data_IF_132132804079
#
_entry.id   IF_132132804079
#
_cell.length_a   1.000
_cell.length_b   1.000
_cell.length_c   1.000
_cell.angle_alpha   90.00
_cell.angle_beta   90.00
_cell.angle_gamma   90.00
#
_symmetry.space_group_name_H-M   'P 1'
#
loop_
_entity.id
_entity.type
_entity.pdbx_description
1 polymer ?
#
# COMPACT_ATOMS: atom_id res chain seq x y z
N UNK A 1 12.17 12.40 23.99
CA UNK A 1 12.55 13.76 24.45
C UNK A 1 13.94 14.70 24.54
N UNK A 2 12.84 16.13 23.57
CA UNK A 2 13.76 16.77 23.31
C UNK A 2 13.56 18.43 23.32
N UNK A 3 14.10 19.38 22.98
CA UNK A 3 13.96 20.51 23.31
C UNK A 3 13.64 21.08 21.96
N UNK A 4 12.23 21.87 22.10
CA UNK A 4 11.29 22.75 20.97
C UNK A 4 12.35 23.87 20.30
N UNK A 5 12.87 24.23 21.75
CA UNK A 5 13.32 25.73 21.56
C UNK A 5 14.67 25.65 20.69
N UNK A 6 15.13 24.76 20.64
CA UNK A 6 16.44 24.24 19.94
C UNK A 6 16.33 24.42 18.65
N UNK A 7 15.33 23.26 18.00
CA UNK A 7 15.04 23.15 16.94
C UNK A 7 14.23 24.18 16.09
N UNK A 8 13.52 25.22 16.78
CA UNK A 8 13.03 26.49 16.54
C UNK A 8 14.12 27.38 16.19
N UNK A 9 15.19 27.60 17.07
CA UNK A 9 16.65 28.22 16.19
C UNK A 9 17.37 27.66 14.97
N UNK A 10 17.29 26.77 14.38
CA UNK A 10 17.50 26.46 13.54
C UNK A 10 17.34 26.84 12.40
N UNK A 11 18.73 27.72 11.65
CA UNK A 11 18.69 28.61 10.54
C UNK A 11 17.85 28.29 9.09
N UNK A 12 18.33 27.22 8.88
CA UNK A 12 17.21 26.34 7.62
C UNK A 12 15.81 26.10 7.51
N UNK A 13 15.34 25.47 8.88
CA UNK A 13 14.33 25.39 8.76
C UNK A 13 13.31 25.54 10.22
N UNK A 14 14.01 25.99 11.37
CA UNK A 14 13.57 26.10 11.96
C UNK A 14 11.63 27.31 12.25
N UNK A 15 11.94 28.00 10.65
CA UNK A 15 10.71 28.48 10.90
C UNK A 15 9.81 27.97 10.44
N UNK A 16 10.12 26.70 9.80
CA UNK A 16 8.86 25.62 9.00
C UNK A 16 8.66 24.80 10.03
N UNK A 17 9.53 24.07 10.87
CA UNK A 17 9.36 23.09 12.03
C UNK A 17 8.51 24.19 13.11
N UNK A 18 8.93 25.32 13.44
CA UNK A 18 8.01 26.01 14.23
C UNK A 18 6.26 26.47 13.99
N UNK A 19 6.11 26.36 12.51
CA UNK A 19 4.94 26.40 12.53
C UNK A 19 4.08 24.94 12.76
N UNK A 20 4.94 23.73 12.04
CA UNK A 20 4.72 23.12 12.39
C UNK A 20 4.18 22.47 13.96
N UNK A 21 5.58 22.02 14.71
CA UNK A 21 5.10 21.66 15.68
C UNK A 21 4.32 22.69 16.23
N UNK A 22 3.84 23.74 16.74
CA UNK A 22 2.78 24.98 17.35
C UNK A 22 1.41 24.05 16.95
N UNK A 23 1.08 22.84 15.72
CA UNK A 23 0.29 23.30 15.01
C UNK A 23 -0.62 21.38 15.32
N UNK A 24 0.62 20.66 15.64
CA UNK A 24 0.62 19.18 15.85
C UNK A 24 1.26 19.28 17.70
N UNK A 25 1.15 19.94 18.22
CA UNK A 25 1.35 20.05 19.72
C UNK A 25 0.14 20.16 20.35
N UNK A 26 0.60 19.46 21.77
CA UNK A 26 -0.71 19.58 22.96
C UNK A 26 0.19 19.75 24.24
N UNK A 27 -0.38 20.44 25.18
CA UNK A 27 -0.41 20.58 26.82
C UNK A 27 -1.17 19.66 27.36
N UNK A 28 -0.50 19.33 28.37
CA UNK A 28 -1.50 18.63 29.36
C UNK A 28 -2.64 18.77 30.16
N UNK A 29 -3.23 19.87 29.99
CA UNK A 29 -4.57 20.05 30.03
C UNK A 29 -5.52 19.79 28.61
N UNK A 30 -5.02 20.25 27.42
CA UNK A 30 -5.84 20.22 26.16
C UNK A 30 -5.76 18.49 25.95
N UNK A 31 -4.45 17.41 26.39
CA UNK A 31 -4.65 15.89 26.41
C UNK A 31 -5.72 15.35 27.70
N UNK A 32 -5.94 16.28 28.87
CA UNK A 32 -6.61 15.87 29.93
C UNK A 32 -8.40 15.55 29.19
N UNK A 33 -8.36 16.64 28.89
CA UNK A 33 -9.72 17.18 28.15
C UNK A 33 -10.23 16.34 27.37
N UNK A 34 -9.32 15.83 26.42
CA UNK A 34 -9.61 15.59 24.88
C UNK A 34 -9.40 13.63 25.19
N UNK A 35 -8.93 13.47 25.89
CA UNK A 35 -8.47 11.66 25.75
C UNK A 35 -9.99 11.13 26.61
N UNK A 36 -10.42 11.90 28.15
CA UNK A 36 -11.25 11.08 28.37
C UNK A 36 -12.60 12.69 28.18
N UNK A 37 -13.62 12.00 27.70
CA UNK A 37 -14.78 12.52 27.07
C UNK A 37 -15.47 13.07 28.36
N UNK A 38 -15.52 14.17 28.85
CA UNK A 38 -16.35 14.76 30.00
C UNK A 38 -16.55 13.58 30.99
N UNK A 39 -15.58 12.90 31.54
CA UNK A 39 -16.01 12.08 32.73
C UNK A 39 -16.22 12.87 34.37
N UNK A 40 -17.50 13.60 34.38
CA UNK A 40 -18.07 13.95 35.31
C UNK A 40 -18.15 12.87 36.31
N UNK A 41 -18.23 11.80 36.39
CA UNK A 41 -18.45 10.59 36.81
C UNK A 41 -16.61 10.30 37.75
N UNK A 42 -16.99 10.41 39.06
CA UNK A 42 -16.28 9.85 40.07
C UNK A 42 -15.70 8.29 39.58
N UNK A 43 -14.81 7.94 39.35
CA UNK A 43 -14.09 6.70 38.99
C UNK A 43 -14.39 5.51 40.09
N UNK A 44 -15.33 5.68 41.37
CA UNK A 44 -15.63 4.83 42.12
C UNK A 44 -16.86 3.97 41.47
N UNK A 45 -17.72 4.80 40.35
CA UNK A 45 -18.87 4.36 39.56
C UNK A 45 -18.56 3.64 38.53
N UNK A 46 -17.96 2.05 38.53
CA UNK A 46 -17.60 1.44 37.49
C UNK A 46 -18.05 1.20 36.13
N UNK A 47 -18.05 2.58 35.40
CA UNK A 47 -18.26 2.76 33.84
C UNK A 47 -16.51 3.50 33.91
N UNK A 48 -15.67 2.87 33.06
CA UNK A 48 -14.67 2.64 32.43
C UNK A 48 -14.53 3.98 31.06
N UNK A 49 -14.68 5.16 31.51
CA UNK A 49 -14.51 6.58 30.58
C UNK A 49 -14.27 5.92 29.00
N UNK A 50 -15.24 6.28 28.03
CA UNK A 50 -14.79 5.84 26.89
C UNK A 50 -13.44 6.70 26.46
N UNK A 51 -12.19 5.73 26.02
CA UNK A 51 -10.97 6.37 26.04
C UNK A 51 -11.11 6.66 24.29
N UNK A 52 -10.91 7.57 23.84
CA UNK A 52 -10.72 8.29 22.62
C UNK A 52 -9.18 8.64 22.36
N UNK A 53 -8.21 7.76 21.55
CA UNK A 53 -7.00 7.93 21.13
C UNK A 53 -6.94 9.06 19.81
N UNK A 54 -7.78 9.60 19.22
CA UNK A 54 -8.14 10.46 18.22
C UNK A 54 -6.98 11.76 18.24
N UNK A 55 -7.05 12.39 19.27
CA UNK A 55 -6.28 13.53 20.04
C UNK A 55 -4.83 13.48 20.34
N UNK A 56 -4.73 12.34 20.77
CA UNK A 56 -3.28 11.90 20.74
C UNK A 56 -2.48 11.28 18.74
N UNK A 57 -3.55 11.08 18.20
CA UNK A 57 -3.34 10.62 16.84
C UNK A 57 -2.99 12.07 15.91
N UNK A 58 -3.95 13.30 16.18
CA UNK A 58 -4.80 14.12 15.86
C UNK A 58 -3.34 15.49 16.16
N UNK A 59 -2.93 14.79 17.39
CA UNK A 59 -1.76 16.09 17.87
C UNK A 59 -0.69 15.46 18.52
N UNK A 60 0.06 14.51 17.71
CA UNK A 60 1.24 13.62 18.43
C UNK A 60 2.38 13.88 19.63
N UNK A 61 2.76 14.91 19.43
CA UNK A 61 3.64 15.91 20.30
C UNK A 61 2.74 16.36 21.35
N UNK A 62 3.73 16.04 22.65
CA UNK A 62 3.01 17.01 23.79
C UNK A 62 4.30 17.73 24.07
N UNK A 63 3.98 18.68 24.80
CA UNK A 63 4.70 19.72 24.96
C UNK A 63 4.78 20.12 26.60
N UNK A 64 6.29 20.72 27.46
CA UNK A 64 6.00 21.36 28.42
C UNK A 64 5.55 22.55 28.72
N UNK A 65 5.17 22.92 29.56
CA UNK A 65 5.70 24.64 30.03
C UNK A 65 7.36 24.89 29.77
N UNK A 66 8.22 24.44 29.79
CA UNK A 66 9.86 24.21 30.19
C UNK A 66 10.13 24.24 28.78
N UNK A 67 9.80 23.98 27.92
CA UNK A 67 10.07 23.88 26.19
C UNK A 67 10.34 22.50 26.05
N UNK A 68 10.63 21.67 27.27
CA UNK A 68 10.81 19.97 26.35
C UNK A 68 9.59 19.53 26.16
N UNK A 69 10.05 18.42 24.98
CA UNK A 69 8.59 18.03 24.19
C UNK A 69 8.72 16.51 23.90
N UNK A 70 7.79 15.76 23.71
CA UNK A 70 7.90 14.34 23.77
C UNK A 70 6.81 13.82 22.41
N UNK A 71 7.30 13.00 21.66
CA UNK A 71 6.38 12.15 20.80
C UNK A 71 5.86 11.03 21.45
N UNK A 72 4.51 11.32 21.46
CA UNK A 72 3.55 10.40 22.43
C UNK A 72 3.46 9.08 21.93
N UNK A 73 3.27 8.92 20.02
CA UNK A 73 3.90 7.81 19.56
C UNK A 73 4.57 8.11 18.19
N UNK A 74 5.70 7.40 18.12
CA UNK A 74 6.05 7.42 16.72
C UNK A 74 5.53 7.63 15.42
N UNK A 75 4.78 5.86 15.39
CA UNK A 75 3.82 5.83 14.19
C UNK A 75 2.53 7.19 14.08
N UNK A 76 2.09 7.41 15.13
CA UNK A 76 1.10 8.97 14.94
C UNK A 76 1.86 9.78 13.96
N UNK A 77 3.35 10.04 14.77
CA UNK A 77 4.02 10.91 14.42
C UNK A 77 4.59 11.24 13.13
N UNK A 78 4.78 9.41 12.32
CA UNK A 78 5.51 9.40 11.12
C UNK A 78 4.61 9.62 10.02
N UNK A 79 2.74 9.26 10.65
CA UNK A 79 2.31 9.42 9.84
C UNK A 79 1.68 10.64 9.83
N UNK A 80 1.67 11.40 10.56
CA UNK A 80 1.43 13.44 10.76
C UNK A 80 2.84 14.08 9.71
N UNK A 81 3.49 13.71 9.77
CA UNK A 81 5.06 13.93 9.32
C UNK A 81 4.53 13.96 7.11
N UNK A 82 4.73 12.54 7.16
CA UNK A 82 4.28 11.88 5.78
C UNK A 82 3.21 12.51 5.14
N UNK A 83 2.33 11.85 5.80
CA UNK A 83 0.70 11.76 4.94
C UNK A 83 -0.04 13.48 5.42
N UNK A 84 -0.16 13.35 6.43
CA UNK A 84 -1.04 14.73 7.38
C UNK A 84 -1.14 15.90 6.08
N UNK A 85 0.21 16.44 5.61
CA UNK A 85 0.20 17.97 5.21
C UNK A 85 -0.42 17.52 4.14
N UNK A 86 -1.10 16.63 3.35
CA UNK A 86 -1.72 16.34 2.27
C UNK A 86 -3.34 16.42 2.65
N UNK A 87 -3.77 16.16 3.59
CA UNK A 87 -5.31 16.30 4.12
C UNK A 87 -5.35 18.19 4.71
N UNK A 88 -4.05 18.79 4.85
CA UNK A 88 -4.12 20.13 5.23
C UNK A 88 -4.51 21.62 3.77
N UNK A 89 -4.38 20.38 2.37
CA UNK A 89 -4.75 21.22 1.53
C UNK A 89 -6.09 21.69 1.13
N UNK A 90 -6.56 22.48 0.53
CA UNK A 90 -7.76 22.82 0.01
C UNK A 90 -8.42 21.91 -0.86
N UNK A 91 -9.51 21.93 -0.85
CA UNK A 91 -10.25 20.57 -1.82
C UNK A 91 -9.63 20.31 -2.97
N UNK A 92 -9.91 21.13 -3.98
CA UNK A 92 -9.28 21.01 -5.34
C UNK A 92 -7.60 21.30 -5.52
N UNK A 93 -6.58 21.97 -4.79
CA UNK A 93 -5.12 21.43 -4.79
C UNK A 93 -4.86 19.83 -3.96
N UNK A 94 -5.79 19.20 -3.07
CA UNK A 94 -5.62 18.29 -2.57
C UNK A 94 -6.03 17.40 -3.77
N UNK A 95 -7.34 17.27 -4.61
CA UNK A 95 -8.02 16.64 -4.99
C UNK A 95 -6.87 16.13 -6.39
N UNK A 96 -5.72 16.91 -6.79
CA UNK A 96 -5.11 17.45 -7.43
C UNK A 96 -3.80 16.33 -7.25
N UNK A 97 -3.16 16.93 -6.10
CA UNK A 97 -2.38 16.51 -5.48
C UNK A 97 -2.46 15.02 -4.82
N UNK A 98 -3.70 14.40 -4.77
CA UNK A 98 -3.94 12.66 -4.98
C UNK A 98 -3.34 12.33 -6.11
N UNK A 99 -3.99 12.75 -7.07
CA UNK A 99 -3.82 12.39 -8.45
C UNK A 99 -2.46 11.73 -8.65
N UNK A 100 -1.80 13.29 -8.52
CA UNK A 100 -0.42 13.08 -8.80
C UNK A 100 0.26 11.65 -7.91
N UNK A 101 0.09 11.90 -6.44
CA UNK A 101 0.43 10.88 -5.62
C UNK A 101 0.10 9.54 -6.05
N UNK A 102 -0.89 9.07 -6.63
CA UNK A 102 -1.10 8.04 -7.24
C UNK A 102 -0.40 7.35 -8.54
N UNK A 103 -0.18 8.70 -9.16
CA UNK A 103 0.34 8.03 -10.14
C UNK A 103 2.44 8.42 -9.96
N UNK A 104 2.81 8.51 -8.98
CA UNK A 104 4.17 8.85 -8.38
C UNK A 104 4.03 7.57 -7.54
N UNK A 105 3.00 7.07 -7.04
CA UNK A 105 3.30 5.66 -6.87
C UNK A 105 3.16 4.57 -7.35
N UNK A 106 2.52 4.53 -8.93
CA UNK A 106 2.50 3.64 -9.75
C UNK A 106 3.92 3.32 -10.78
N UNK A 107 4.64 5.02 -10.77
CA UNK A 107 5.73 5.25 -11.35
C UNK A 107 6.91 4.41 -10.24
N UNK A 108 6.87 4.36 -8.92
CA UNK A 108 7.36 3.85 -8.08
C UNK A 108 7.64 2.33 -7.72
N UNK A 109 6.41 1.62 -7.73
CA UNK A 109 5.91 0.40 -8.13
C UNK A 109 6.83 -0.22 -9.48
N UNK A 110 6.52 0.45 -10.41
CA UNK A 110 6.90 0.12 -11.94
C UNK A 110 8.73 0.37 -11.42
N UNK A 111 9.36 0.91 -10.72
CA UNK A 111 10.44 0.95 -10.83
C UNK A 111 11.02 0.06 -10.29
N UNK A 112 10.34 -0.63 -9.39
CA UNK A 112 10.77 -1.83 -8.36
C UNK A 112 10.52 -3.15 -8.93
N UNK A 113 9.68 -2.88 -10.16
CA UNK A 113 9.38 -4.54 -11.14
C UNK A 113 10.33 -4.37 -11.79
N UNK A 114 10.84 -3.00 -12.62
CA UNK A 114 11.71 -3.18 -13.67
C UNK A 114 13.47 -3.45 -12.99
N UNK A 115 13.48 -2.83 -11.60
CA UNK A 115 14.84 -3.56 -11.22
C UNK A 115 14.90 -5.33 -10.87
N UNK A 116 13.23 -5.66 -10.26
CA UNK A 116 13.34 -6.90 -9.82
C UNK A 116 13.54 -8.25 -11.37
N UNK A 117 12.72 -7.51 -12.62
CA UNK A 117 13.26 -8.06 -13.80
C UNK A 117 13.75 -7.55 -15.09
N UNK A 118 14.56 -7.37 -14.28
CA UNK A 118 15.76 -6.19 -15.55
C UNK A 118 15.31 -6.88 -17.05
N UNK A 119 15.52 -5.61 -17.87
CA UNK A 119 15.99 -6.27 -19.84
C UNK A 119 17.70 -6.59 -19.37
N UNK A 120 17.35 -7.91 -20.01
CA UNK A 120 18.26 -8.29 -20.50
C UNK A 120 19.24 -7.70 -21.80
N UNK A 121 19.86 -7.17 -21.66
CA UNK A 121 20.83 -6.30 -22.15
C UNK A 121 21.34 -7.00 -23.76
N UNK A 122 21.26 -8.17 -24.24
CA UNK A 122 21.06 -8.72 -25.41
C UNK A 122 19.94 -9.42 -26.02
N UNK A 123 18.65 -9.71 -25.44
CA UNK A 123 17.39 -9.44 -25.65
C UNK A 123 16.72 -8.44 -26.06
N UNK A 124 15.93 -8.64 -27.53
CA UNK A 124 14.94 -7.41 -27.54
C UNK A 124 13.76 -7.47 -26.98
N UNK A 125 13.43 -8.41 -26.04
CA UNK A 125 12.13 -8.91 -24.75
C UNK A 125 12.33 -7.96 -23.49
N UNK A 126 11.68 -6.59 -23.70
CA UNK A 126 11.63 -6.27 -22.37
C UNK A 126 10.61 -7.00 -21.36
N UNK A 127 10.89 -7.25 -20.50
CA UNK A 127 10.43 -8.72 -19.14
C UNK A 127 9.15 -8.02 -18.79
N UNK A 128 9.39 -6.58 -18.33
CA UNK A 128 8.14 -5.72 -17.63
C UNK A 128 7.30 -4.74 -18.52
N UNK A 129 6.24 -5.25 -19.02
CA UNK A 129 5.56 -3.43 -19.95
C UNK A 129 4.98 -2.82 -18.91
N UNK A 130 4.65 -1.85 -19.51
CA UNK A 130 4.03 -0.96 -18.61
C UNK A 130 3.15 0.22 -18.99
N UNK A 131 2.01 0.26 -18.46
CA UNK A 131 1.04 1.38 -19.30
C UNK A 131 0.46 0.93 -20.75
N UNK A 132 0.25 -0.29 -20.37
CA UNK A 132 -0.63 -0.92 -21.77
C UNK A 132 -1.84 -0.69 -22.12
N UNK A 133 -2.08 0.01 -23.08
CA UNK A 133 -3.55 0.10 -23.63
C UNK A 133 -4.09 -1.08 -24.20
N UNK A 134 -5.32 -1.26 -23.58
CA UNK A 134 -6.05 -2.70 -23.89
C UNK A 134 -7.30 -2.21 -24.16
N UNK A 135 -8.21 -2.49 -25.41
CA UNK A 135 -9.42 -2.11 -25.57
C UNK A 135 -10.32 -3.38 -25.60
N UNK A 136 -11.33 -3.20 -24.73
CA UNK A 136 -12.42 -3.89 -24.27
C UNK A 136 -13.66 -4.35 -25.70
N UNK A 137 -14.03 -5.09 -25.43
CA UNK A 137 -15.11 -5.75 -26.48
C UNK A 137 -16.39 -4.62 -27.01
N UNK A 138 -16.56 -3.46 -25.98
CA UNK A 138 -17.16 -2.58 -26.76
C UNK A 138 -16.50 -1.06 -27.01
N UNK A 139 -15.25 -1.69 -27.39
CA UNK A 139 -13.91 -0.75 -28.06
C UNK A 139 -13.64 0.65 -27.14
N UNK A 140 -14.02 0.18 -25.73
CA UNK A 140 -13.19 1.05 -24.89
C UNK A 140 -11.78 1.00 -24.40
N UNK A 141 -11.33 1.82 -24.01
CA UNK A 141 -10.26 1.61 -23.97
C UNK A 141 -9.74 1.93 -22.70
N UNK A 142 -8.92 0.93 -22.12
CA UNK A 142 -8.50 1.46 -20.76
C UNK A 142 -6.73 0.66 -20.36
N UNK A 143 -6.31 1.67 -19.42
CA UNK A 143 -4.57 0.82 -19.38
C UNK A 143 -4.74 -0.21 -18.27
N UNK A 144 -3.67 -0.83 -18.62
CA UNK A 144 -2.95 -1.96 -17.37
C UNK A 144 -1.22 -1.18 -16.70
N UNK A 145 -1.75 -1.44 -15.67
CA UNK A 145 -0.01 -0.28 -15.13
C UNK A 145 1.22 -1.27 -15.50
N UNK A 146 0.80 -2.67 -15.52
CA UNK A 146 1.96 -3.35 -15.92
C UNK A 146 2.02 -4.94 -15.82
N UNK A 147 2.57 -5.57 -16.57
CA UNK A 147 2.68 -7.06 -16.76
C UNK A 147 4.10 -7.64 -16.84
N UNK A 148 3.57 -8.93 -16.54
CA UNK A 148 5.52 -9.99 -16.90
C UNK A 148 4.77 -10.87 -17.50
N UNK A 149 5.36 -10.47 -18.46
CA UNK A 149 4.85 -11.59 -19.55
C UNK A 149 5.38 -13.01 -19.93
N UNK A 150 5.63 -13.79 -19.51
CA UNK A 150 6.64 -15.55 -20.08
C UNK A 150 6.00 -16.21 -20.28
N UNK A 151 5.15 -15.64 -22.02
CA UNK A 151 4.69 -16.23 -22.88
C UNK A 151 3.51 -17.16 -22.50
N UNK A 152 3.90 -18.02 -21.87
CA UNK A 152 2.44 -19.05 -21.45
C UNK A 152 1.84 -18.55 -20.21
N UNK A 153 2.31 -17.97 -18.89
CA UNK A 153 1.74 -17.65 -17.88
C UNK A 153 2.37 -15.84 -17.92
N UNK A 154 1.47 -14.87 -17.30
CA UNK A 154 1.50 -13.69 -17.48
C UNK A 154 0.51 -13.01 -15.93
N UNK A 155 1.47 -12.24 -15.83
CA UNK A 155 1.27 -11.62 -14.11
C UNK A 155 0.87 -10.28 -14.75
N UNK A 156 -0.30 -9.74 -14.63
CA UNK A 156 -0.76 -8.57 -14.51
C UNK A 156 -0.98 -7.58 -12.81
N UNK A 157 -0.49 -6.96 -12.76
CA UNK A 157 -0.05 -5.96 -11.98
C UNK A 157 -1.25 -4.58 -12.26
N UNK A 158 -1.67 -4.17 -10.72
CA UNK A 158 -2.64 -3.48 -11.23
C UNK A 158 -2.09 -2.60 -9.87
N UNK A 159 -1.79 -1.36 -9.71
CA UNK A 159 -1.31 -0.23 -8.69
C UNK A 159 -2.06 0.70 -8.15
N UNK A 160 -2.97 0.51 -6.51
CA UNK A 160 -3.77 1.23 -6.23
C UNK A 160 -3.48 1.89 -4.86
N UNK A 161 -3.28 3.35 -4.41
CA UNK A 161 -3.29 4.24 -3.45
C UNK A 161 -4.55 4.92 -2.96
N UNK A 162 -4.73 3.66 -2.02
CA UNK A 162 -6.08 3.62 -0.76
C UNK A 162 -6.23 4.18 0.41
N UNK A 163 -6.78 6.06 0.57
CA UNK A 163 -6.67 5.81 1.99
C UNK A 163 -8.11 5.34 2.24
N UNK A 164 -7.95 4.55 3.39
CA UNK A 164 -9.05 4.05 3.91
C UNK A 164 -9.28 5.25 4.82
N UNK A 165 -10.64 5.40 5.40
CA UNK A 165 -11.26 6.84 6.12
C UNK A 165 -11.71 6.45 7.43
N UNK A 166 -10.57 6.57 8.83
CA UNK A 166 -11.05 5.58 10.25
C UNK A 166 -12.17 6.05 10.82
N UNK A 167 -13.27 6.87 10.09
CA UNK A 167 -14.68 6.87 10.17
C UNK A 167 -15.51 5.87 9.89
N UNK A 168 -15.22 5.09 8.77
CA UNK A 168 -15.25 4.41 7.91
C UNK A 168 -15.28 2.64 8.54
N UNK A 169 -13.83 2.52 9.43
CA UNK A 169 -13.54 1.59 9.89
C UNK A 169 -13.38 1.59 10.99
N UNK A 170 -13.73 2.56 12.35
CA UNK A 170 -14.09 2.39 13.63
C UNK A 170 -15.80 2.69 13.55
N UNK A 171 -16.95 2.62 12.28
CA UNK A 171 -17.64 2.20 12.68
C UNK A 171 -18.36 1.61 13.15
N UNK A 172 -19.54 1.60 13.73
CA UNK A 172 -20.16 0.41 14.39
C UNK A 172 -20.84 -0.91 13.60
N UNK A 173 -21.41 0.04 12.68
CA UNK A 173 -22.00 -0.89 11.52
C UNK A 173 -20.95 -1.33 10.95
N UNK A 174 -20.77 -2.32 10.64
CA UNK A 174 -19.46 -3.00 9.53
C UNK A 174 -19.59 -3.02 8.41
N UNK A 175 -21.02 -2.83 7.69
CA UNK A 175 -21.44 -2.67 6.17
C UNK A 175 -21.13 -1.53 5.93
N UNK A 176 -20.51 -0.19 6.47
CA UNK A 176 -19.79 0.72 5.93
C UNK A 176 -18.68 0.91 5.44
N UNK A 177 -17.91 -0.14 6.27
CA UNK A 177 -16.73 -0.31 6.25
C UNK A 177 -16.29 -1.05 5.02
N UNK A 178 -16.91 -2.35 4.63
CA UNK A 178 -17.05 -3.11 3.71
C UNK A 178 -17.52 -2.25 2.07
N UNK A 179 -18.70 -1.77 2.49
CA UNK A 179 -18.70 -0.75 1.35
C UNK A 179 -17.95 0.30 0.86
N UNK A 180 -16.94 0.77 1.68
CA UNK A 180 -15.78 1.56 1.65
C UNK A 180 -14.31 0.89 0.98
N UNK A 181 -14.27 -0.36 1.59
CA UNK A 181 -13.54 -1.06 0.19
C UNK A 181 -14.30 -1.21 -0.80
N UNK A 182 -14.66 -1.78 -1.31
CA UNK A 182 -15.85 -2.13 -2.60
C UNK A 182 -15.49 -0.54 -3.18
N UNK A 183 -15.76 0.83 -2.68
CA UNK A 183 -15.33 1.46 -3.52
C UNK A 183 -14.36 1.81 -3.95
N UNK A 184 -13.35 1.91 -2.96
CA UNK A 184 -11.74 2.09 -3.08
C UNK A 184 -11.25 0.94 -4.06
N UNK A 185 -11.35 -0.09 -4.13
CA UNK A 185 -10.68 -1.21 -4.36
C UNK A 185 -11.12 -1.90 -5.30
N UNK A 186 -12.45 -2.41 -5.44
CA UNK A 186 -13.35 -3.23 -6.75
C UNK A 186 -14.23 -2.12 -7.41
N UNK A 187 -15.02 -0.85 -7.20
CA UNK A 187 -16.12 -0.21 -8.15
C UNK A 187 -16.06 0.78 -7.62
N UNK A 188 -16.05 2.15 -7.84
CA UNK A 188 -16.92 3.93 -8.11
C UNK A 188 -18.19 3.67 -8.96
N UNK A 189 -18.33 4.98 -8.26
CA UNK A 189 -19.42 5.84 -9.49
C UNK A 189 -18.73 6.28 -10.76
N UNK A 190 -16.78 5.90 -10.48
CA UNK A 190 -16.18 6.56 -11.49
C UNK A 190 -15.59 5.25 -12.42
N UNK A 191 -16.06 4.19 -12.67
CA UNK A 191 -15.90 2.70 -12.68
C UNK A 191 -15.04 1.70 -11.80
N UNK A 192 -14.59 1.08 -12.72
CA UNK A 192 -13.46 -0.62 -11.76
C UNK A 192 -12.42 0.27 -11.26
N UNK A 193 -11.96 -0.12 -10.53
CA UNK A 193 -10.75 0.07 -9.62
C UNK A 193 -10.03 -0.90 -8.73
N UNK A 194 -9.25 -1.40 -9.08
CA UNK A 194 -8.17 -2.52 -8.52
C UNK A 194 -8.47 -4.01 -8.97
N UNK A 195 -8.95 -4.74 -7.96
CA UNK A 195 -9.70 -5.78 -8.06
C UNK A 195 -10.44 -5.92 -9.47
N UNK A 196 -11.37 -4.49 -9.48
CA UNK A 196 -12.80 -4.33 -10.90
C UNK A 196 -11.38 -4.16 -12.31
N UNK A 197 -10.53 -3.74 -12.55
CA UNK A 197 -9.74 -3.66 -13.16
C UNK A 197 -8.79 -4.55 -13.50
N UNK A 198 -8.68 -5.55 -12.62
CA UNK A 198 -8.03 -6.95 -12.61
C UNK A 198 -9.23 -7.53 -13.17
N UNK A 199 -10.88 -8.00 -12.79
CA UNK A 199 -11.54 -8.57 -13.52
C UNK A 199 -11.73 -8.34 -14.41
N UNK A 200 -11.87 -7.08 -14.88
CA UNK A 200 -11.66 -6.55 -16.45
C UNK A 200 -10.95 -7.09 -17.31
N UNK A 201 -9.43 -7.11 -16.94
CA UNK A 201 -8.30 -7.87 -17.76
C UNK A 201 -8.42 -8.87 -18.29
N UNK A 202 -8.87 -9.73 -16.93
CA UNK A 202 -9.32 -11.54 -17.58
C UNK A 202 -10.57 -11.22 -18.15
N UNK A 203 -11.44 -10.78 -18.19
CA UNK A 203 -12.67 -10.96 -19.37
C UNK A 203 -12.21 -10.68 -20.25
N UNK A 204 -11.80 -9.63 -20.60
CA UNK A 204 -11.38 -8.86 -21.85
C UNK A 204 -10.47 -9.81 -22.63
N UNK A 205 -9.19 -10.49 -21.99
CA UNK A 205 -8.40 -11.85 -22.66
C UNK A 205 -9.04 -13.14 -22.81
N UNK A 206 -10.19 -13.33 -21.78
CA UNK A 206 -10.87 -15.00 -22.21
C UNK A 206 -11.75 -15.09 -23.43
N UNK A 207 -12.09 -13.81 -23.33
CA UNK A 207 -13.12 -13.71 -24.91
C UNK A 207 -12.16 -13.87 -25.92
N UNK A 208 -10.71 -13.66 -26.01
CA UNK A 208 -10.09 -13.26 -27.02
C UNK A 208 -9.88 -12.70 -27.83
N UNK A 209 -10.89 -11.16 -27.71
CA UNK A 209 -11.17 -10.15 -28.93
C UNK A 209 -10.21 -9.39 -28.52
N UNK A 210 -8.82 -9.16 -27.36
CA UNK A 210 -7.74 -8.48 -27.25
C UNK A 210 -6.48 -9.52 -27.32
N UNK A 211 -5.69 -9.19 -27.44
CA UNK A 211 -4.79 -10.76 -26.93
C UNK A 211 -3.22 -9.19 -27.21
N UNK A 212 -3.72 -8.32 -27.20
CA UNK A 212 -2.42 -7.14 -26.98
C UNK A 212 -2.25 -6.72 -28.01
N UNK A 213 -1.59 -5.30 -28.26
CA UNK A 213 -1.33 -4.47 -29.50
C UNK A 213 -0.91 -5.22 -30.80
N UNK A 214 0.49 -6.27 -30.41
CA UNK A 214 1.08 -7.12 -30.98
C UNK A 214 0.59 -8.63 -30.54
N UNK A 215 -0.40 -8.99 -30.50
CA UNK A 215 -0.18 -10.28 -30.04
C UNK A 215 0.23 -11.19 -28.89
N UNK A 216 0.51 -10.03 -28.24
CA UNK A 216 1.51 -10.90 -27.04
C UNK A 216 1.17 -11.46 -26.27
N UNK A 217 0.21 -11.77 -25.65
CA UNK A 217 -0.70 -12.35 -24.80
C UNK A 217 -2.12 -13.89 -25.69
N UNK A 218 -1.06 -14.16 -26.58
CA UNK A 218 -2.18 -14.97 -27.50
C UNK A 218 -1.78 -16.12 -27.37
N UNK A 219 -0.79 -16.71 -26.50
CA UNK A 219 -0.13 -18.25 -26.28
C UNK A 219 -0.36 -17.79 -24.57
N UNK A 220 -0.75 -17.12 -23.69
CA UNK A 220 -1.01 -17.00 -22.41
C UNK A 220 -2.40 -17.94 -22.15
N UNK A 221 -1.81 -18.84 -21.17
CA UNK A 221 -2.71 -20.12 -20.92
C UNK A 221 -2.63 -19.90 -19.33
N UNK A 222 -2.02 -19.45 -18.45
CA UNK A 222 -2.42 -18.91 -17.06
C UNK A 222 -1.76 -17.62 -16.54
N UNK A 223 -3.19 -17.02 -15.88
CA UNK A 223 -2.86 -15.80 -15.75
C UNK A 223 -2.79 -15.48 -13.97
N UNK A 224 -1.91 -14.51 -13.22
CA UNK A 224 -2.23 -14.19 -11.93
C UNK A 224 -1.81 -12.47 -11.94
N UNK A 225 -3.26 -12.30 -11.38
CA UNK A 225 -3.70 -10.74 -11.00
C UNK A 225 -3.52 -10.66 -9.80
N UNK A 226 -2.38 -9.36 -9.80
CA UNK A 226 -1.87 -9.10 -8.63
C UNK A 226 -2.02 -7.59 -8.33
N UNK A 227 -2.89 -7.37 -7.47
CA UNK A 227 -2.99 -5.86 -6.63
C UNK A 227 -1.84 -5.34 -5.53
N UNK A 228 -1.16 -4.79 -6.15
CA UNK A 228 -0.12 -3.91 -5.47
C UNK A 228 -1.19 -2.77 -4.35
N UNK A 229 -0.90 -2.64 -3.74
CA UNK A 229 -1.60 -1.70 -2.46
C UNK A 229 -0.53 -0.87 -1.57
N UNK A 230 -0.62 0.21 -1.62
CA UNK A 230 0.15 1.15 -0.57
C UNK A 230 -0.45 1.12 0.74
N UNK A 231 -1.07 0.50 0.58
CA UNK A 231 -2.03 0.69 2.37
C UNK A 231 -1.53 -1.38 3.27
N UNK A 232 -0.70 -0.77 4.15
CA UNK A 232 0.17 -2.22 4.60
C UNK A 232 -1.60 -2.99 5.69
N UNK A 233 -2.43 -2.04 6.08
CA UNK A 233 -3.06 -2.96 6.86
C UNK A 233 -4.12 -3.60 5.76
N UNK A 234 -4.09 -4.04 4.58
CA UNK A 234 -4.45 -4.83 3.87
C UNK A 234 -3.74 -6.23 3.77
N UNK A 235 -2.80 -5.99 4.40
CA UNK A 235 -2.03 -7.52 5.31
C UNK A 235 -2.36 -8.31 6.42
N UNK A 236 -3.76 -7.61 6.73
CA UNK A 236 -4.32 -8.45 7.62
C UNK A 236 -5.13 -9.66 6.90
N UNK A 237 -4.90 -10.96 7.95
CA UNK A 237 -6.00 -12.21 7.66
C UNK A 237 -7.52 -11.36 7.09
N UNK A 238 -8.31 -12.09 6.39
CA UNK A 238 -9.67 -12.23 5.57
C UNK A 238 -9.65 -11.04 4.52
N UNK A 239 -8.58 -10.12 4.25
CA UNK A 239 -8.79 -9.14 3.12
C UNK A 239 -8.40 -9.62 1.93
N UNK A 240 -7.81 -10.83 1.90
CA UNK A 240 -7.67 -11.66 0.58
C UNK A 240 -8.68 -12.22 -0.18
N UNK A 241 -9.23 -13.11 1.49
CA UNK A 241 -10.57 -13.88 0.73
C UNK A 241 -11.83 -12.96 -0.05
N UNK A 242 -11.60 -12.18 1.02
CA UNK A 242 -13.09 -10.74 0.72
C UNK A 242 -12.60 -10.31 -1.10
N UNK A 243 -11.47 -9.57 -1.24
CA UNK A 243 -10.99 -9.27 -3.08
C UNK A 243 -11.05 -10.55 -3.51
N UNK A 244 -11.01 -11.60 -3.72
CA UNK A 244 -11.29 -12.80 -4.07
C UNK A 244 -12.61 -13.03 -4.21
N UNK A 245 -13.44 -13.02 -3.69
CA UNK A 245 -15.01 -13.29 -3.89
C UNK A 245 -15.70 -11.90 -4.21
N UNK A 246 -15.22 -10.64 -4.03
CA UNK A 246 -15.23 -9.55 -5.19
C UNK A 246 -15.09 -10.20 -6.40
N UNK A 247 -13.81 -10.58 -7.08
CA UNK A 247 -13.54 -10.32 -8.37
C UNK A 247 -14.42 -11.83 -9.00
N UNK A 248 -14.34 -13.08 -7.60
CA UNK A 248 -15.34 -14.20 -8.64
C UNK A 248 -16.63 -13.66 -9.07
N UNK A 249 -17.29 -12.19 -8.10
CA UNK A 249 -18.66 -12.17 -8.63
C UNK A 249 -18.42 -11.39 -9.77
N UNK A 250 -17.67 -10.16 -9.68
CA UNK A 250 -16.93 -9.63 -10.83
C UNK A 250 -17.34 -10.60 -12.57
N UNK A 251 -16.38 -11.49 -12.35
CA UNK A 251 -16.57 -12.36 -12.88
C UNK A 251 -17.65 -13.55 -13.47
N UNK A 252 -18.76 -13.15 -12.76
CA UNK A 252 -20.05 -14.64 -12.98
C UNK A 252 -19.15 -15.65 -12.49
N UNK A 253 -18.55 -16.04 -11.82
CA UNK A 253 -17.94 -17.74 -11.26
C UNK A 253 -18.43 -17.59 -9.50
N UNK A 254 -19.30 -18.90 -9.70
CA UNK A 254 -20.74 -19.06 -8.78
C UNK A 254 -19.89 -19.66 -6.94
N UNK A 255 -18.57 -19.96 -7.24
CA UNK A 255 -17.90 -21.17 -6.26
C UNK A 255 -16.53 -20.76 -6.45
N UNK A 256 -15.96 -20.71 -5.20
CA UNK A 256 -15.33 -20.36 -4.66
C UNK A 256 -13.72 -21.55 -4.94
N UNK A 257 -12.62 -21.81 -5.89
CA UNK A 257 -12.20 -22.78 -6.10
C UNK A 257 -10.97 -23.47 -5.41
N UNK A 258 -11.29 -24.90 -5.08
CA UNK A 258 -10.85 -25.65 -3.99
C UNK A 258 -9.07 -25.30 -4.15
N UNK A 259 -8.39 -24.83 -4.95
CA UNK A 259 -6.88 -24.76 -5.66
C UNK A 259 -6.86 -23.69 -5.80
N UNK A 260 -7.51 -22.49 -5.71
CA UNK A 260 -7.22 -21.44 -5.81
C UNK A 260 -6.94 -20.89 -6.77
N UNK A 261 -7.26 -21.21 -7.64
CA UNK A 261 -7.68 -21.39 -9.50
C UNK A 261 -9.03 -21.68 -10.07
N UNK A 262 -9.58 -21.08 -11.33
CA UNK A 262 -10.34 -21.14 -12.34
C UNK A 262 -9.60 -20.96 -13.57
N UNK A 263 -11.13 -21.77 -14.21
CA UNK A 263 -11.27 -21.54 -15.56
C UNK A 263 -12.04 -20.90 -16.14
N UNK A 264 -11.94 -19.47 -17.19
CA UNK A 264 -12.48 -18.71 -18.02
C UNK A 264 -12.24 -18.44 -19.31
N UNK A 265 -12.79 -18.92 -20.04
CA UNK A 265 -12.62 -19.53 -21.30
C UNK A 265 -11.50 -21.01 -21.95
N UNK A 266 -10.36 -20.24 -22.82
CA UNK A 266 -9.33 -21.07 -22.58
C UNK A 266 -8.03 -20.91 -21.11
N UNK A 267 -8.16 -19.96 -20.48
CA UNK A 267 -7.10 -19.44 -19.37
C UNK A 267 -7.46 -20.06 -18.06
N UNK A 268 -6.38 -20.20 -17.20
CA UNK A 268 -6.57 -20.88 -15.93
C UNK A 268 -6.20 -19.45 -15.04
N UNK A 269 -7.04 -19.06 -14.22
CA UNK A 269 -6.64 -17.87 -13.68
C UNK A 269 -6.89 -18.09 -11.85
N UNK A 270 -5.15 -17.66 -11.45
CA UNK A 270 -4.95 -17.71 -10.05
C UNK A 270 -6.21 -16.55 -9.68
N UNK A 271 -6.74 -16.80 -8.59
CA UNK A 271 -7.58 -16.22 -7.42
C UNK A 271 -6.38 -14.77 -7.26
N UNK A 272 -7.18 -13.52 -7.13
CA UNK A 272 -5.93 -12.37 -6.83
C UNK A 272 -4.93 -11.97 -6.12
N UNK A 273 -4.02 -11.52 -5.63
CA UNK A 273 -3.20 -11.81 -4.65
C UNK A 273 -2.62 -10.26 -4.58
N UNK A 274 -2.53 -9.91 -3.54
CA UNK A 274 -2.41 -8.79 -2.81
C UNK A 274 -1.35 -8.63 -2.38
N UNK A 275 -0.46 -7.41 -2.45
CA UNK A 275 0.84 -7.46 -2.50
C UNK A 275 1.03 -5.89 -2.28
N UNK A 276 1.38 -5.79 -0.62
CA UNK A 276 1.57 -4.31 0.27
C UNK A 276 2.92 -3.65 -0.20
N UNK A 277 2.93 -2.41 -0.77
CA UNK A 277 4.35 -1.91 -0.48
C UNK A 277 5.85 -2.64 -0.19
N UNK A 278 5.55 -2.72 1.27
CA UNK A 278 6.26 -3.35 2.26
C UNK A 278 6.84 -5.13 1.57
N UNK A 279 5.89 -5.85 1.24
CA UNK A 279 6.24 -7.27 0.38
C UNK A 279 6.74 -6.90 -0.98
N UNK A 280 6.55 -5.73 -1.44
CA UNK A 280 6.93 -5.65 -2.66
C UNK A 280 8.45 -4.95 -2.66
N UNK A 281 8.57 -4.31 -1.77
CA UNK A 281 10.02 -3.97 -1.19
C UNK A 281 10.93 -4.94 -0.32
N UNK A 282 10.62 -5.93 -0.13
CA UNK A 282 11.19 -6.90 0.96
C UNK A 282 11.30 -8.07 -0.80
N UNK A 283 10.72 -8.01 -1.18
CA UNK A 283 10.76 -8.97 -2.43
C UNK A 283 11.87 -8.71 -3.43
N UNK A 284 11.97 -6.77 -3.30
CA UNK A 284 13.15 -6.61 -4.43
C UNK A 284 14.27 -7.61 -4.69
N UNK A 285 15.18 -7.62 -3.98
CA UNK A 285 16.24 -8.36 -3.69
C UNK A 285 16.30 -9.80 -3.49
N UNK A 286 14.91 -10.09 -2.72
CA UNK A 286 14.87 -12.04 -2.56
C UNK A 286 14.59 -12.48 -3.58
N UNK A 287 13.85 -12.04 -4.80
CA UNK A 287 13.91 -12.75 -5.70
C UNK A 287 14.78 -13.30 -6.51
N UNK A 288 16.49 -13.18 -6.59
CA UNK A 288 17.14 -12.96 -6.84
C UNK A 288 17.65 -14.76 -6.17
N UNK A 289 16.87 -14.92 -5.03
CA UNK A 289 17.20 -16.33 -4.29
C UNK A 289 15.71 -17.57 -4.91
N UNK A 290 15.08 -16.81 -5.71
CA UNK A 290 13.54 -17.80 -5.53
C UNK A 290 12.73 -17.05 -6.60
N UNK A 291 11.84 -18.04 -7.66
CA UNK A 291 11.53 -17.57 -8.09
C UNK A 291 10.07 -17.30 -7.95
N UNK A 292 9.89 -15.88 -8.40
CA UNK A 292 8.46 -14.87 -8.26
C UNK A 292 7.17 -15.73 -8.50
N UNK A 293 6.93 -16.46 -9.74
CA UNK A 293 5.81 -16.69 -9.98
C UNK A 293 6.16 -18.31 -9.49
N UNK A 294 6.69 -19.29 -8.71
CA UNK A 294 6.74 -20.00 -8.26
C UNK A 294 6.39 -19.32 -7.08
N UNK A 295 6.49 -18.76 -6.10
CA UNK A 295 5.71 -18.13 -5.06
C UNK A 295 4.56 -17.66 -5.23
N UNK A 296 4.02 -17.13 -6.20
CA UNK A 296 2.67 -16.82 -6.48
C UNK A 296 1.95 -18.20 -6.93
N UNK A 297 2.46 -19.34 -7.58
CA UNK A 297 2.08 -20.41 -7.51
C UNK A 297 1.82 -21.29 -6.28
N UNK A 298 3.13 -21.62 -5.08
CA UNK A 298 2.68 -21.61 -3.99
C UNK A 298 1.73 -21.35 -3.16
N UNK A 299 2.02 -19.86 -3.49
CA UNK A 299 0.89 -19.13 -2.15
C UNK A 299 -0.13 -19.48 -2.89
N UNK A 300 -0.99 -19.40 -3.79
CA UNK A 300 -1.95 -20.35 -4.89
C UNK A 300 -2.37 -21.25 -4.49
N UNK A 301 -1.72 -22.23 -4.46
CA UNK A 301 -2.11 -23.85 -3.83
C UNK A 301 -2.03 -23.88 -2.30
N UNK A 302 -1.37 -23.02 -1.73
CA UNK A 302 -1.01 -23.57 0.20
C UNK A 302 -2.64 -22.70 0.75
N UNK A 303 -2.56 -21.42 0.24
CA UNK A 303 -3.78 -20.28 0.38
C UNK A 303 -4.87 -20.47 -0.39
N UNK A 304 -5.37 -21.74 -0.93
CA UNK A 304 -6.52 -21.90 -2.09
C UNK A 304 -7.46 -20.28 -1.37
N UNK A 305 -8.41 -20.17 -0.21
CA UNK A 305 -8.95 -19.45 0.34
C UNK A 305 -8.96 -17.78 0.53
N UNK A 306 -7.92 -17.65 0.27
CA UNK A 306 -6.75 -16.18 0.40
C UNK A 306 -7.51 -15.45 1.84
N UNK A 307 -7.58 -16.33 2.64
CA UNK A 307 -7.59 -16.40 4.16
C UNK A 307 -5.94 -15.61 4.73
N UNK A 308 -5.09 -16.34 4.85
CA UNK A 308 -3.94 -16.32 4.87
C UNK A 308 -3.08 -14.96 4.08
N UNK A 309 -2.99 -14.00 4.07
CA UNK A 309 -1.89 -12.88 3.54
C UNK A 309 -0.70 -13.50 2.71
N UNK A 310 -0.28 -12.82 1.97
CA UNK A 310 1.00 -13.02 1.05
C UNK A 310 1.77 -12.78 1.98
N UNK A 311 1.86 -11.74 2.85
CA UNK A 311 2.89 -11.62 3.71
C UNK A 311 3.02 -12.47 4.99
N UNK A 312 1.76 -12.95 5.49
CA UNK A 312 1.96 -14.08 6.14
C UNK A 312 2.54 -15.74 6.15
N UNK A 313 2.12 -15.72 4.25
CA UNK A 313 2.53 -17.28 4.00
C UNK A 313 3.90 -16.96 3.77
N UNK A 314 4.47 -15.86 3.22
CA UNK A 314 6.24 -15.84 3.43
C UNK A 314 6.71 -16.19 4.35
N UNK A 315 6.26 -15.52 5.65
CA UNK A 315 6.60 -15.49 6.76
C UNK A 315 6.76 -16.85 7.31
N UNK A 316 5.38 -17.50 7.07
CA UNK A 316 5.47 -19.01 7.64
C UNK A 316 5.75 -20.11 6.68
N UNK A 317 6.14 -19.77 5.90
CA UNK A 317 7.09 -20.97 4.44
C UNK A 317 8.45 -21.07 4.56
N UNK A 318 8.50 -21.73 3.31
CA UNK A 318 9.59 -21.41 3.18
C UNK A 318 10.55 -20.32 2.79
N UNK A 319 9.87 -19.08 2.24
CA UNK A 319 10.24 -18.42 1.74
C UNK A 319 11.40 -17.35 2.51
N UNK A 320 10.63 -17.35 4.25
CA UNK A 320 11.32 -16.68 4.97
C UNK A 320 12.61 -16.65 5.37
N UNK A 321 13.28 -17.76 4.59
CA UNK A 321 14.87 -17.98 5.07
C UNK A 321 15.74 -17.42 3.75
N UNK A 322 14.22 -16.86 2.76
CA UNK A 322 15.17 -16.19 1.46
C UNK A 322 14.76 -14.81 1.40
N UNK A 323 14.42 -13.78 2.39
CA UNK A 323 14.74 -13.19 2.51
C UNK A 323 15.44 -12.25 2.57
N UNK A 324 15.98 -10.89 2.09
CA UNK A 324 16.97 -10.41 2.15
C UNK A 324 16.77 -8.73 2.07
N UNK A 325 17.39 -8.43 2.70
CA UNK A 325 16.99 -6.72 2.82
C UNK A 325 17.35 -6.10 1.43
N UNK A 326 16.29 -4.90 1.23
CA UNK A 326 16.12 -4.30 -0.06
C UNK A 326 17.57 -3.40 0.14
N UNK A 327 18.75 -3.80 -1.25
CA UNK A 327 19.76 -3.44 -1.65
C UNK A 327 19.27 -1.47 -2.02
N UNK A 328 18.03 -1.58 -2.81
CA UNK A 328 18.04 -0.16 -3.46
C UNK A 328 17.39 0.92 -2.25
N UNK A 329 16.66 0.00 -1.64
CA UNK A 329 16.16 1.02 -0.27
C UNK A 329 17.03 1.52 0.89
N UNK A 330 18.03 0.43 1.26
CA UNK A 330 19.18 0.73 1.95
C UNK A 330 19.86 1.38 1.59
N UNK A 331 20.57 1.46 0.17
CA UNK A 331 21.19 2.68 -0.52
C UNK A 331 20.88 3.80 -0.15
N UNK A 332 19.34 4.47 -1.14
CA UNK A 332 18.52 5.61 -1.14
C UNK A 332 18.61 6.03 0.15
N UNK A 333 17.80 5.93 1.59
CA UNK A 333 17.89 5.74 3.07
C UNK A 333 18.94 6.50 3.26
N UNK A 334 20.50 6.24 3.02
CA UNK A 334 21.12 6.52 3.36
C UNK A 334 21.47 8.16 3.47
N UNK A 335 21.59 7.84 2.14
CA UNK A 335 21.72 9.23 1.11
C UNK A 335 20.59 10.54 2.37
N UNK A 336 19.19 10.02 1.61
CA UNK A 336 18.26 10.98 2.86
C UNK A 336 18.55 11.39 3.49
N UNK A 337 18.38 10.14 4.98
CA UNK A 337 18.98 9.95 6.27
C UNK A 337 20.12 11.44 6.47
N UNK A 338 21.33 11.18 5.91
CA UNK A 338 22.61 11.66 6.08
C UNK A 338 22.71 13.09 5.81
N UNK A 339 21.55 13.39 4.65
CA UNK A 339 20.84 14.85 4.30
C UNK A 339 20.44 15.51 5.09
N UNK A 340 19.18 14.81 5.64
CA UNK A 340 18.10 15.54 6.52
C UNK A 340 19.40 15.66 7.92
N UNK A 341 19.92 14.74 8.23
CA UNK A 341 20.28 14.69 9.92
C UNK A 341 21.52 16.30 9.76
N UNK A 342 22.30 16.44 8.26
CA UNK A 342 22.97 17.33 8.31
C UNK A 342 22.25 18.88 8.22
N UNK A 343 21.25 19.11 7.97
CA UNK A 343 20.13 20.16 8.03
C UNK A 343 19.51 20.41 9.04
N UNK A 344 19.31 19.48 10.33
CA UNK A 344 19.03 19.98 11.27
C UNK A 344 20.01 19.74 12.64
N UNK A 345 21.14 18.90 12.25
CA UNK A 345 22.23 18.67 13.51
C UNK A 345 23.87 19.11 12.27
N UNK A 346 24.26 19.99 12.04
CA UNK A 346 25.30 19.69 11.03
C UNK A 346 26.77 19.16 11.77
N UNK A 347 27.02 19.13 12.74
CA UNK A 347 28.10 18.63 13.67
C UNK A 347 28.26 17.26 14.18
N UNK A 348 26.52 16.77 13.58
CA UNK A 348 26.30 15.23 14.06
C UNK A 348 27.55 14.53 12.93
N UNK A 349 28.04 12.83 13.38
CA UNK A 349 28.40 11.91 12.36
C UNK A 349 27.41 11.76 11.80
N UNK A 350 28.06 10.97 10.42
CA UNK A 350 27.07 10.16 9.47
C UNK A 350 26.17 9.08 10.07
N UNK A 351 24.84 8.78 9.70
CA UNK A 351 24.52 7.54 10.52
C UNK A 351 25.17 6.42 9.29
N UNK A 352 25.55 5.01 10.37
CA UNK A 352 25.67 3.98 9.48
C UNK A 352 25.18 2.85 10.17
N UNK A 353 24.56 1.79 8.81
CA UNK A 353 24.06 0.73 9.20
C UNK A 353 24.82 0.13 9.83
N UNK A 354 24.18 -1.02 10.97
CA UNK A 354 24.92 -1.94 11.37
C UNK A 354 24.96 -2.67 10.25
N UNK A 355 26.55 -3.56 10.29
CA UNK A 355 27.36 -4.18 8.88
C UNK A 355 26.04 -5.52 9.38
#
# INVERSE_FOLDING_TARGET
LFNINEIFNIPSYGHVMKKYLTNESQDASEIKTLIWKSSTTDIRDSKIPDFNYLPIREKPVYYTQDGRAIILDPVFFSEKMTVGPLFLLSKEVRDTAFTWFGKAFEDYVCNILNRMFPDLSQATIKRVNRNILCVDEEKNEFEIDACLNDVTEVIFFETKTGFLREDKILNEDYEVFVNHLRDKYVQSVKGNKGIGQLAKIVKTLASRKWLGENQEFKEAQKIYPVLIVQDTFLNAPVYGEFFASEFLQLLDIDSFPSNGQFLIGNLVVALPIIITIDDLENLETSIEHFGFREMLSDYSKTCPDRIVSLHNFIASSSYNKKMYHNKSIAGSTMEIVNKSKKAFFPDAPDFEFPS
#
